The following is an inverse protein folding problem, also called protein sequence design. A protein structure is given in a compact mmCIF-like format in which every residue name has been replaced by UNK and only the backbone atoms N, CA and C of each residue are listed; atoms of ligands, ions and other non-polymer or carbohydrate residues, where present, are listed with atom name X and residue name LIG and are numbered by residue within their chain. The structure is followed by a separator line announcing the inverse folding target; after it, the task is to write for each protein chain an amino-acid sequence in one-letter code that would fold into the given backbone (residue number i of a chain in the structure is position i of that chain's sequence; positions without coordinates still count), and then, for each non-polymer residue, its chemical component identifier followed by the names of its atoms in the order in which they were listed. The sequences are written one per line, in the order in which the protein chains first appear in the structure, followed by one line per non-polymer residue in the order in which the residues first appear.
data_IF_696214981308
#
_entry.id   IF_696214981308
#
_cell.length_a   1.000
_cell.length_b   1.000
_cell.length_c   1.000
_cell.angle_alpha   90.00
_cell.angle_beta   90.00
_cell.angle_gamma   90.00
#
_symmetry.space_group_name_H-M   'P 1'
#
loop_
_entity.id
_entity.type
_entity.pdbx_description
1 polymer ?
#
# COMPACT_ATOMS: atom_id res chain seq x y z
N UNK A 1 14.10 -32.73 17.73
CA UNK A 1 13.78 -31.25 17.52
C UNK A 1 13.51 -30.68 18.59
N UNK A 2 14.60 -29.83 19.37
CA UNK A 2 13.80 -29.45 20.53
C UNK A 2 12.46 -27.93 20.07
N UNK A 3 11.98 -27.82 20.64
CA UNK A 3 11.03 -26.34 20.50
C UNK A 3 11.49 -25.86 22.20
N UNK A 4 12.37 -24.64 22.13
CA UNK A 4 12.14 -24.03 23.07
C UNK A 4 10.65 -23.17 23.12
N UNK A 5 9.91 -23.09 24.26
CA UNK A 5 8.88 -22.05 24.64
C UNK A 5 9.55 -20.96 25.08
N UNK A 6 9.11 -19.87 24.33
CA UNK A 6 9.13 -18.77 25.35
C UNK A 6 8.22 -17.91 26.03
N UNK A 7 8.48 -17.94 27.04
CA UNK A 7 7.66 -17.18 28.34
C UNK A 7 6.36 -16.24 28.06
N UNK A 8 4.98 -17.00 28.74
CA UNK A 8 4.35 -16.08 28.23
C UNK A 8 3.56 -14.65 28.51
N UNK A 9 4.41 -13.65 28.46
CA UNK A 9 4.79 -11.81 28.59
C UNK A 9 5.30 -11.73 27.60
N UNK A 10 5.57 -12.39 26.21
CA UNK A 10 6.22 -12.09 25.03
C UNK A 10 4.96 -12.36 23.44
N UNK A 11 3.97 -13.61 24.31
CA UNK A 11 2.76 -14.06 23.27
C UNK A 11 2.06 -12.71 22.92
N UNK A 12 1.75 -11.81 23.63
CA UNK A 12 0.69 -10.90 23.16
C UNK A 12 1.74 -9.57 22.21
N UNK A 13 2.93 -9.61 21.97
CA UNK A 13 3.44 -8.55 20.98
C UNK A 13 3.96 -9.28 19.16
N UNK A 14 3.33 -10.74 19.41
CA UNK A 14 3.76 -11.84 17.96
C UNK A 14 3.25 -12.58 17.66
N UNK A 15 2.02 -12.91 17.31
CA UNK A 15 2.01 -13.90 16.77
C UNK A 15 2.98 -14.46 15.78
N UNK A 16 3.11 -15.68 15.94
CA UNK A 16 3.92 -16.48 14.91
C UNK A 16 5.74 -16.02 14.14
N UNK A 17 6.17 -15.62 15.53
CA UNK A 17 8.00 -15.94 14.74
C UNK A 17 7.83 -17.39 14.56
N UNK A 18 8.54 -18.09 13.44
CA UNK A 18 8.59 -19.39 12.55
C UNK A 18 10.42 -19.49 12.66
N UNK A 19 11.04 -19.54 13.79
CA UNK A 19 12.43 -19.84 13.18
C UNK A 19 12.58 -20.81 12.35
N UNK A 20 13.17 -21.46 11.32
CA UNK A 20 13.36 -22.14 10.87
C UNK A 20 15.11 -22.58 10.50
N UNK A 21 15.71 -22.97 11.65
CA UNK A 21 17.47 -22.78 10.84
C UNK A 21 17.37 -24.52 10.63
N UNK A 22 17.82 -24.21 9.08
CA UNK A 22 18.48 -25.17 8.07
C UNK A 22 19.98 -24.38 7.69
N UNK A 23 21.07 -25.33 8.12
CA UNK A 23 22.50 -24.64 7.87
C UNK A 23 22.39 -23.08 7.36
N UNK A 24 23.34 -22.14 8.20
CA UNK A 24 23.91 -20.99 8.34
C UNK A 24 22.93 -19.91 7.51
N UNK A 25 21.93 -19.93 7.13
CA UNK A 25 21.06 -18.78 6.88
C UNK A 25 20.27 -18.81 7.22
N UNK A 26 19.23 -17.43 8.33
CA UNK A 26 18.91 -17.30 9.16
C UNK A 26 17.63 -16.57 8.41
N UNK A 27 16.85 -17.06 7.86
CA UNK A 27 15.26 -17.00 6.87
C UNK A 27 14.53 -16.32 7.87
N UNK A 28 14.34 -14.85 8.12
CA UNK A 28 13.12 -14.60 9.01
C UNK A 28 11.81 -14.42 7.85
N UNK A 29 11.14 -15.86 8.32
CA UNK A 29 10.04 -15.81 7.70
C UNK A 29 8.85 -14.77 8.63
N UNK A 30 8.04 -13.95 7.62
CA UNK A 30 7.50 -12.81 8.70
C UNK A 30 5.72 -12.85 8.19
N UNK A 31 5.63 -14.52 9.40
CA UNK A 31 4.37 -14.50 8.89
C UNK A 31 3.63 -13.91 10.04
N UNK A 32 2.89 -12.74 9.49
CA UNK A 32 1.70 -12.05 10.46
C UNK A 32 1.41 -10.87 9.60
N UNK A 33 0.00 -10.27 9.35
CA UNK A 33 -0.33 -9.33 8.39
C UNK A 33 -0.29 -7.93 9.09
N UNK A 34 0.25 -7.85 10.44
CA UNK A 34 0.25 -6.37 11.03
C UNK A 34 1.77 -5.80 11.23
N UNK A 35 2.86 -6.26 10.92
CA UNK A 35 3.88 -5.75 11.03
C UNK A 35 4.17 -5.49 9.83
N UNK A 36 4.06 -5.74 8.76
CA UNK A 36 3.92 -5.70 7.22
C UNK A 36 3.42 -5.00 7.15
N UNK A 37 2.07 -4.41 7.32
CA UNK A 37 1.23 -3.08 7.19
C UNK A 37 1.61 -1.62 7.95
N UNK A 38 2.08 -1.84 9.02
CA UNK A 38 2.37 -1.18 9.63
C UNK A 38 3.98 -0.43 9.25
N UNK A 39 4.59 -1.29 8.11
CA UNK A 39 5.69 -0.66 7.76
C UNK A 39 5.36 0.08 6.53
N UNK A 40 4.16 -0.74 5.86
CA UNK A 40 3.90 0.04 4.57
C UNK A 40 3.45 1.31 4.63
N UNK A 41 2.36 1.60 5.91
CA UNK A 41 1.88 3.08 6.35
C UNK A 41 3.15 4.00 6.69
N UNK A 42 4.07 3.84 7.28
CA UNK A 42 5.45 4.43 7.43
C UNK A 42 5.46 5.16 6.06
N UNK A 43 5.79 4.05 5.38
CA UNK A 43 6.72 4.09 4.13
C UNK A 43 5.94 4.87 3.11
N UNK A 44 4.55 4.93 2.97
CA UNK A 44 3.48 5.25 2.56
C UNK A 44 2.93 7.08 3.21
N UNK A 45 3.33 7.29 4.58
CA UNK A 45 2.94 8.39 5.24
C UNK A 45 4.30 9.37 4.62
N UNK A 46 5.97 8.80 4.34
CA UNK A 46 6.73 9.31 4.44
C UNK A 46 6.94 9.36 2.54
N UNK A 47 6.77 8.87 2.11
CA UNK A 47 7.01 8.86 0.15
C UNK A 47 5.61 8.41 -0.78
N UNK A 48 4.27 8.30 -0.17
CA UNK A 48 3.16 7.80 -0.27
C UNK A 48 2.27 9.14 -0.93
N UNK A 49 1.96 9.33 -1.72
CA UNK A 49 0.50 10.43 -2.23
C UNK A 49 -0.70 9.27 -2.73
N UNK A 50 -1.37 10.02 -2.31
CA UNK A 50 -2.93 9.68 -2.08
C UNK A 50 -3.65 10.75 -3.46
N UNK A 51 -4.42 10.43 -4.18
CA UNK A 51 -4.97 10.82 -5.24
C UNK A 51 -6.83 10.48 -5.39
N UNK A 52 -7.40 11.42 -4.95
CA UNK A 52 -8.70 11.29 -4.40
C UNK A 52 -9.27 13.06 -4.93
N UNK A 53 -10.02 12.70 -6.19
CA UNK A 53 -10.77 13.55 -6.99
C UNK A 53 -11.47 13.80 -7.92
N UNK A 54 -12.91 14.02 -7.27
CA UNK A 54 -13.83 14.29 -8.69
C UNK A 54 -13.55 15.31 -9.88
N UNK A 55 -13.30 14.55 -11.40
CA UNK A 55 -13.23 15.29 -12.62
C UNK A 55 -14.23 14.83 -13.36
N UNK A 56 -14.85 16.19 -14.71
CA UNK A 56 -15.33 15.89 -15.40
C UNK A 56 -14.86 15.46 -16.63
N UNK A 57 -14.71 14.85 -17.14
CA UNK A 57 -14.02 13.92 -18.04
C UNK A 57 -14.96 14.23 -19.54
N UNK A 58 -14.91 14.58 -20.83
CA UNK A 58 -15.42 14.11 -21.88
C UNK A 58 -14.89 13.27 -22.76
N UNK A 59 -15.80 11.73 -22.86
CA UNK A 59 -15.62 11.37 -23.92
C UNK A 59 -15.66 11.90 -25.24
N UNK A 60 -14.55 11.26 -26.20
CA UNK A 60 -14.40 11.30 -27.76
C UNK A 60 -16.26 10.94 -28.28
N UNK A 61 -16.89 12.12 -28.90
CA UNK A 61 -17.95 11.42 -29.45
C UNK A 61 -19.26 11.94 -28.40
N UNK A 62 -19.17 12.22 -27.18
CA UNK A 62 -20.04 12.99 -26.36
C UNK A 62 -19.98 14.34 -25.88
N UNK A 63 -21.42 15.06 -26.11
CA UNK A 63 -21.35 16.17 -25.82
C UNK A 63 -21.47 16.97 -24.41
N UNK A 64 -21.76 16.13 -23.57
CA UNK A 64 -21.81 16.11 -22.13
C UNK A 64 -20.58 15.87 -21.39
N UNK A 65 -19.94 16.21 -20.59
CA UNK A 65 -18.63 15.60 -19.64
C UNK A 65 -19.85 14.88 -18.65
N UNK A 66 -18.62 13.54 -18.47
CA UNK A 66 -19.39 12.78 -17.26
C UNK A 66 -18.53 12.97 -16.10
N UNK A 67 -19.00 12.97 -14.67
CA UNK A 67 -18.34 12.93 -13.70
C UNK A 67 -17.32 11.52 -13.53
N UNK A 68 -16.36 11.80 -12.92
CA UNK A 68 -15.09 10.57 -12.65
C UNK A 68 -14.35 11.22 -11.80
N UNK A 69 -14.61 9.89 -10.82
CA UNK A 69 -12.99 9.73 -9.64
C UNK A 69 -12.20 8.87 -10.01
N UNK A 70 -11.02 10.17 -10.12
CA UNK A 70 -9.71 9.61 -9.86
C UNK A 70 -9.21 9.33 -8.19
N UNK A 71 -8.87 7.71 -7.93
CA UNK A 71 -8.67 7.55 -6.74
C UNK A 71 -7.54 6.43 -7.39
N UNK A 72 -6.45 6.78 -6.64
CA UNK A 72 -4.86 6.24 -6.75
C UNK A 72 -3.64 6.69 -5.68
N UNK A 73 -3.72 5.56 -5.19
CA UNK A 73 -2.56 5.16 -4.41
C UNK A 73 -1.40 4.85 -4.86
N UNK A 74 0.07 6.08 -4.58
CA UNK A 74 1.14 6.19 -5.19
C UNK A 74 2.61 6.16 -4.32
N UNK A 75 3.49 5.55 -4.44
CA UNK A 75 4.94 5.42 -4.24
C UNK A 75 5.94 5.73 -5.03
N UNK A 76 6.53 6.51 -4.88
CA UNK A 76 7.63 6.66 -5.94
C UNK A 76 9.00 7.14 -5.28
N UNK A 77 10.25 6.03 -5.34
CA UNK A 77 11.03 6.72 -4.67
C UNK A 77 12.38 5.88 -5.42
N UNK A 78 13.70 6.49 -5.52
CA UNK A 78 15.05 5.89 -6.23
C UNK A 78 15.37 4.26 -5.73
N UNK A 79 14.92 3.75 -4.63
CA UNK A 79 15.34 2.85 -4.12
C UNK A 79 14.21 1.83 -4.78
N UNK A 80 15.02 0.89 -6.39
CA UNK A 80 14.24 -0.02 -6.48
C UNK A 80 13.73 -0.79 -5.74
N UNK A 81 14.56 -1.96 -4.85
CA UNK A 81 14.16 -2.81 -4.14
C UNK A 81 13.16 -2.91 -3.21
N UNK A 82 12.98 -1.40 -2.80
CA UNK A 82 11.90 -1.13 -1.60
C UNK A 82 10.53 -1.31 -2.36
N UNK A 83 10.83 -0.25 -3.57
CA UNK A 83 9.38 -0.40 -4.37
C UNK A 83 8.52 -2.10 -4.46
N UNK A 84 9.79 -2.32 -4.79
CA UNK A 84 9.08 -4.10 -5.37
C UNK A 84 8.87 -4.68 -4.24
N UNK A 85 9.42 -4.38 -2.96
CA UNK A 85 9.40 -5.37 -1.73
C UNK A 85 8.12 -4.84 -1.22
N UNK A 86 7.59 -3.35 -1.22
CA UNK A 86 6.23 -2.78 -1.11
C UNK A 86 5.17 -3.64 -2.00
N UNK A 87 5.57 -3.65 -3.28
CA UNK A 87 4.65 -3.58 -4.03
C UNK A 87 3.88 -5.53 -4.38
N UNK A 88 5.46 -6.35 -3.23
CA UNK A 88 4.82 -7.65 -2.92
C UNK A 88 3.95 -8.25 -1.96
N UNK A 89 4.33 -6.81 -1.18
CA UNK A 89 3.49 -6.86 0.64
C UNK A 89 2.15 -6.37 0.32
N UNK A 90 1.81 -5.34 -0.64
CA UNK A 90 0.26 -4.74 -0.95
C UNK A 90 0.03 -6.31 -1.89
N UNK A 91 0.42 -6.54 -2.83
CA UNK A 91 -0.06 -7.64 -3.68
C UNK A 91 -1.15 -7.44 -4.74
N UNK A 92 -0.83 -5.91 -5.16
CA UNK A 92 -1.51 -5.42 -6.15
C UNK A 92 -0.79 -4.20 -6.67
N UNK A 93 -1.17 -3.68 -7.53
CA UNK A 93 -0.80 -2.35 -8.46
C UNK A 93 0.15 -2.78 -9.72
N UNK A 94 1.31 -1.75 -9.99
CA UNK A 94 1.75 -1.89 -10.61
C UNK A 94 2.96 -1.26 -10.46
N UNK A 95 4.43 -1.86 -10.72
CA UNK A 95 5.45 -1.21 -10.33
C UNK A 95 6.15 -0.70 -12.00
N UNK A 96 6.50 0.44 -11.91
CA UNK A 96 7.15 0.93 -13.61
C UNK A 96 8.44 1.82 -12.94
N UNK A 97 9.77 2.05 -13.93
CA UNK A 97 10.22 2.84 -13.52
C UNK A 97 9.73 4.16 -14.12
N UNK A 98 10.21 5.72 -13.34
CA UNK A 98 10.07 6.99 -13.71
C UNK A 98 11.20 7.50 -14.03
N UNK A 99 11.21 8.04 -15.41
CA UNK A 99 12.50 8.68 -15.95
C UNK A 99 12.66 9.79 -15.17
N UNK A 100 13.78 10.61 -14.80
CA UNK A 100 13.86 11.23 -14.16
C UNK A 100 13.65 12.90 -14.27
N UNK A 101 12.67 13.69 -14.11
CA UNK A 101 11.93 14.76 -14.55
C UNK A 101 13.33 16.09 -15.35
N UNK A 102 14.38 15.88 -14.15
CA UNK A 102 15.44 16.34 -14.92
C UNK A 102 16.72 15.71 -14.68
N UNK A 103 17.79 16.40 -15.82
CA UNK A 103 18.92 15.21 -15.65
C UNK A 103 19.91 15.95 -14.03
N UNK A 104 19.40 16.43 -13.05
CA UNK A 104 19.95 16.54 -11.91
C UNK A 104 18.87 16.08 -10.82
N UNK A 105 17.85 14.85 -11.47
CA UNK A 105 17.59 14.32 -10.80
C UNK A 105 17.47 12.62 -10.70
N UNK A 106 17.74 11.96 -10.24
CA UNK A 106 17.89 10.12 -10.04
C UNK A 106 16.88 9.66 -10.60
N UNK A 107 16.73 8.30 -11.28
CA UNK A 107 15.88 7.68 -12.03
C UNK A 107 15.08 7.16 -10.57
N UNK A 108 13.52 7.24 -10.76
CA UNK A 108 12.91 6.88 -9.64
C UNK A 108 12.20 5.04 -10.02
N UNK A 109 11.85 4.54 -9.11
CA UNK A 109 10.63 3.89 -9.51
C UNK A 109 9.34 3.70 -8.45
N UNK A 110 8.26 3.46 -9.09
CA UNK A 110 6.85 4.15 -8.85
C UNK A 110 6.34 2.80 -9.05
N UNK A 111 5.45 2.75 -7.62
CA UNK A 111 4.56 1.61 -7.40
C UNK A 111 3.41 2.40 -7.45
N UNK A 112 2.39 1.92 -7.40
CA UNK A 112 0.50 2.08 -7.99
C UNK A 112 -0.80 1.75 -8.24
N UNK A 113 -1.25 1.88 -7.57
CA UNK A 113 -2.69 1.29 -7.42
C UNK A 113 -3.69 1.84 -7.61
N UNK A 114 -4.64 1.54 -8.30
CA UNK A 114 -6.23 2.39 -8.60
C UNK A 114 -7.53 1.84 -8.29
N UNK A 115 -8.37 2.59 -7.97
CA UNK A 115 -9.76 2.38 -7.79
C UNK A 115 -9.90 1.23 -6.59
N UNK A 116 -10.65 -0.23 -6.83
CA UNK A 116 -10.65 -1.06 -6.11
C UNK A 116 -9.97 -1.49 -5.15
N UNK A 117 -8.73 -1.21 -5.96
CA UNK A 117 -7.15 -1.77 -5.33
C UNK A 117 -6.77 -0.96 -4.42
N UNK A 118 -7.13 0.56 -4.56
CA UNK A 118 -6.48 1.29 -3.93
C UNK A 118 -7.43 1.25 -2.48
N UNK A 119 -8.90 1.34 -2.57
CA UNK A 119 -9.38 0.86 -1.23
C UNK A 119 -9.10 -0.40 -0.51
N UNK A 120 -8.39 -1.58 -1.00
CA UNK A 120 -8.05 -2.74 -0.32
C UNK A 120 -6.91 -2.22 0.52
N UNK A 121 -5.61 -1.51 0.23
CA UNK A 121 -4.98 -0.64 0.44
C UNK A 121 -5.10 -0.29 1.27
N UNK A 122 -5.99 1.28 1.20
CA UNK A 122 -6.51 2.36 2.16
C UNK A 122 -7.25 1.50 3.30
N UNK A 123 -7.52 0.40 3.61
CA UNK A 123 -8.37 -0.41 4.93
C UNK A 123 -6.63 -1.01 5.49
N UNK A 124 -5.67 -0.78 4.58
CA UNK A 124 -4.59 -1.96 5.36
C UNK A 124 -3.99 -0.74 6.26
N UNK A 125 -3.88 0.15 5.36
CA UNK A 125 -2.61 1.53 6.13
C UNK A 125 -3.65 2.35 7.04
N UNK A 126 -5.03 2.46 7.05
CA UNK A 126 -5.71 3.57 7.73
C UNK A 126 -5.30 3.40 9.36
N UNK A 127 -5.31 1.98 9.99
CA UNK A 127 -5.18 1.86 11.11
C UNK A 127 -3.93 2.19 11.66
N UNK A 128 -3.08 1.93 10.77
CA UNK A 128 -1.34 2.34 11.02
C UNK A 128 -0.97 3.70 10.77
N UNK A 129 -1.67 4.54 9.61
CA UNK A 129 -1.14 6.23 9.16
C UNK A 129 -1.28 6.86 9.83
N UNK A 130 -0.83 7.98 10.02
CA UNK A 130 -0.94 9.24 10.84
C UNK A 130 -1.08 10.44 9.61
N UNK A 131 -0.87 10.91 8.58
CA UNK A 131 -0.41 12.10 7.95
C UNK A 131 -1.27 12.12 6.56
N UNK A 132 -1.75 10.56 6.23
CA UNK A 132 -2.30 10.50 5.02
C UNK A 132 -3.59 10.00 5.45
N UNK A 133 -4.36 9.74 6.72
CA UNK A 133 -5.28 8.81 6.96
C UNK A 133 -6.48 9.65 6.63
N UNK A 134 -6.86 10.83 6.69
CA UNK A 134 -8.12 11.09 6.66
C UNK A 134 -8.47 10.65 5.48
N UNK A 135 -7.66 11.20 4.31
CA UNK A 135 -7.19 10.81 2.92
C UNK A 135 -7.72 9.70 2.36
N UNK A 136 -7.31 8.69 3.04
CA UNK A 136 -6.92 7.12 2.82
C UNK A 136 -8.88 6.82 3.17
N UNK A 137 -8.93 7.42 4.50
CA UNK A 137 -10.39 7.08 4.93
C UNK A 137 -11.37 7.72 3.99
N UNK A 138 -11.15 8.65 3.42
CA UNK A 138 -12.40 9.48 2.17
C UNK A 138 -12.30 8.24 1.11
N UNK A 139 -11.23 7.71 0.71
CA UNK A 139 -11.41 6.39 -0.26
C UNK A 139 -12.88 5.60 0.17
N UNK A 140 -12.13 5.09 1.55
CA UNK A 140 -13.14 4.00 2.17
C UNK A 140 -14.55 4.32 2.08
N UNK A 141 -14.67 5.74 2.37
CA UNK A 141 -15.86 6.58 2.88
C UNK A 141 -16.89 6.46 1.37
N UNK A 142 -16.20 6.77 0.44
CA UNK A 142 -16.67 6.48 -1.60
C UNK A 142 -17.36 5.29 -1.55
N UNK A 143 -16.56 4.22 -1.33
CA UNK A 143 -17.10 2.90 -1.81
C UNK A 143 -18.07 2.48 -1.20
N UNK A 144 -18.21 2.64 0.44
CA UNK A 144 -19.14 2.60 1.24
C UNK A 144 -20.43 2.74 0.79
N UNK A 145 -20.66 4.35 0.63
CA UNK A 145 -21.89 4.79 0.01
C UNK A 145 -22.09 4.63 -1.07
N UNK A 146 -20.93 3.93 -1.88
CA UNK A 146 -21.49 3.48 -3.71
C UNK A 146 -21.71 2.17 -3.43
N UNK A 147 -21.28 1.14 -2.93
CA UNK A 147 -21.41 0.04 -2.70
C UNK A 147 -23.11 -0.02 -2.19
N UNK A 148 -23.47 0.99 -0.99
CA UNK A 148 -24.77 0.85 0.06
C UNK A 148 -26.12 1.49 -1.30
N UNK A 149 -25.48 1.77 -2.40
CA UNK A 149 -26.61 2.48 -3.61
C UNK A 149 -26.61 1.04 -4.62
N UNK A 150 -25.86 0.27 -3.96
CA UNK A 150 -26.09 -0.69 -5.69
C UNK A 150 -27.26 -1.59 -4.64
N UNK A 151 -27.83 -2.00 -3.90
CA UNK A 151 -28.92 -2.67 -3.57
C UNK A 151 -29.81 -2.21 -3.55
#
# INVERSE_FOLDING_TARGET
MNYERMDNYEQNLCNDFYISSTDDSVVYLYGGCGVNDAYLAGLFDGEGCVTYSNKRVLRKGKKKPYPYWRIVLEISMTHEATIKAAHEMFNCGTVRPRAAASHQNLPQWRWRCCHRDALQCARRLVPYSITKKEKLESIIKHYAVKDSRSI
#
